data_IF_808478108101
#
_entry.id   IF_808478108101
#
_cell.length_a   1.000
_cell.length_b   1.000
_cell.length_c   1.000
_cell.angle_alpha   90.00
_cell.angle_beta   90.00
_cell.angle_gamma   90.00
#
_symmetry.space_group_name_H-M   'P 1'
#
loop_
_entity.id
_entity.type
_entity.pdbx_description
1 polymer ?
#
# COMPACT_ATOMS: atom_id res chain seq x y z
N UNK A 1 42.58 -1.73 4.06
CA UNK A 1 41.98 -2.25 2.97
C UNK A 1 40.84 -2.74 3.00
N UNK A 2 40.33 -3.58 3.58
CA UNK A 2 39.23 -4.42 3.03
C UNK A 2 37.93 -3.68 3.45
N UNK A 3 38.07 -2.66 4.32
CA UNK A 3 36.60 -1.84 4.82
C UNK A 3 36.05 -0.58 3.69
N UNK A 4 37.29 -0.30 3.42
CA UNK A 4 37.25 0.78 1.94
C UNK A 4 36.54 0.19 1.03
N UNK A 5 36.90 -0.53 0.36
CA UNK A 5 35.92 -1.54 -0.67
C UNK A 5 34.78 -1.90 -0.59
N UNK A 6 33.92 -1.99 0.78
CA UNK A 6 32.84 -2.79 1.46
C UNK A 6 31.94 -1.16 1.01
N UNK A 7 32.48 0.08 1.99
CA UNK A 7 32.03 1.61 1.49
C UNK A 7 31.90 1.85 0.54
N UNK A 8 32.88 1.75 -0.57
CA UNK A 8 32.90 2.30 -1.71
C UNK A 8 31.69 1.36 -2.61
N UNK A 9 31.39 0.20 -2.21
CA UNK A 9 30.38 -0.82 -3.34
C UNK A 9 29.08 -0.63 -2.45
N UNK A 10 29.11 -0.04 -1.22
CA UNK A 10 27.28 0.34 -0.83
C UNK A 10 26.97 1.97 -1.29
N UNK A 11 27.98 2.68 -1.47
CA UNK A 11 27.85 3.80 -1.72
C UNK A 11 27.69 3.96 -3.74
N UNK A 12 28.63 3.03 -4.06
CA UNK A 12 27.64 2.49 -5.28
C UNK A 12 26.47 1.95 -6.01
N UNK A 13 26.02 1.16 -4.88
CA UNK A 13 24.42 0.38 -5.27
C UNK A 13 23.63 1.41 -4.66
N UNK A 14 24.02 2.17 -3.74
CA UNK A 14 23.03 3.37 -3.65
C UNK A 14 22.64 4.16 -4.77
N UNK A 15 24.33 4.64 -5.06
CA UNK A 15 24.06 5.78 -6.20
C UNK A 15 23.49 5.03 -7.55
N UNK A 16 23.89 3.86 -8.03
CA UNK A 16 23.47 3.04 -8.68
C UNK A 16 21.26 3.25 -8.72
N UNK A 17 21.21 3.14 -7.48
CA UNK A 17 19.65 2.74 -7.50
C UNK A 17 19.24 4.21 -7.25
N UNK A 18 20.01 5.27 -6.92
CA UNK A 18 19.45 6.60 -7.21
C UNK A 18 19.39 7.14 -8.34
N UNK A 19 20.19 6.82 -9.16
CA UNK A 19 20.19 7.13 -11.25
C UNK A 19 18.73 6.19 -11.38
N UNK A 20 18.73 5.26 -10.97
CA UNK A 20 17.85 4.18 -11.35
C UNK A 20 16.21 4.37 -11.14
N UNK A 21 16.21 5.19 -9.90
CA UNK A 21 15.08 5.60 -9.66
C UNK A 21 15.01 7.18 -10.84
N UNK A 22 16.03 8.22 -10.95
CA UNK A 22 15.34 9.62 -11.67
C UNK A 22 14.92 9.50 -12.88
N UNK A 23 14.98 7.99 -13.57
CA UNK A 23 14.57 7.70 -14.87
C UNK A 23 13.20 7.50 -14.98
N UNK A 24 12.35 6.96 -13.72
CA UNK A 24 11.26 6.74 -13.59
C UNK A 24 9.88 7.88 -13.02
N UNK A 25 9.83 8.40 -13.76
CA UNK A 25 8.65 9.38 -13.42
C UNK A 25 7.42 9.44 -12.95
N UNK A 26 7.49 8.13 -12.56
CA UNK A 26 5.82 8.21 -11.76
C UNK A 26 6.00 7.32 -10.29
N UNK A 27 7.20 7.49 -9.65
CA UNK A 27 7.45 7.03 -8.45
C UNK A 27 7.45 8.22 -7.22
N UNK A 28 7.01 7.55 -5.84
CA UNK A 28 7.02 8.83 -4.84
C UNK A 28 7.18 7.90 -3.76
N UNK A 29 8.17 8.50 -2.89
CA UNK A 29 8.01 7.63 -1.34
C UNK A 29 7.08 8.83 0.09
N UNK A 30 6.88 7.72 0.65
CA UNK A 30 6.47 8.29 1.92
C UNK A 30 6.72 8.48 3.09
N UNK A 31 6.93 9.34 3.81
CA UNK A 31 7.54 8.82 5.52
C UNK A 31 5.61 8.84 6.25
N UNK A 32 5.30 8.25 6.87
CA UNK A 32 4.02 8.47 7.69
C UNK A 32 4.86 8.11 9.34
N UNK A 33 3.90 8.67 10.27
CA UNK A 33 4.09 8.69 11.55
C UNK A 33 2.43 8.40 11.83
N UNK A 34 2.50 7.30 12.23
CA UNK A 34 0.95 6.51 12.76
C UNK A 34 0.38 7.28 14.01
N UNK A 35 -0.08 7.98 14.66
CA UNK A 35 -0.87 8.51 15.28
C UNK A 35 -2.51 7.79 16.01
N UNK A 36 -2.44 6.68 15.50
CA UNK A 36 -3.37 5.59 15.94
C UNK A 36 -3.14 5.29 17.60
N UNK A 37 -4.07 4.79 18.07
CA UNK A 37 -4.10 5.11 19.61
C UNK A 37 -3.15 3.84 20.21
N UNK A 38 -3.34 2.44 19.51
CA UNK A 38 -1.76 1.41 19.72
C UNK A 38 -0.90 1.21 18.87
N UNK A 39 -0.52 2.36 18.17
CA UNK A 39 -0.04 2.62 17.10
C UNK A 39 1.52 3.69 17.56
N UNK A 40 2.14 4.61 16.92
CA UNK A 40 3.34 5.26 17.39
C UNK A 40 4.84 4.54 16.94
N UNK A 41 4.21 4.45 15.60
CA UNK A 41 6.14 3.71 14.56
C UNK A 41 5.55 5.03 13.46
N UNK A 42 6.45 4.65 12.52
CA UNK A 42 6.98 4.98 11.26
C UNK A 42 6.64 4.20 9.84
N UNK A 43 5.99 4.40 8.99
CA UNK A 43 5.62 3.77 8.04
C UNK A 43 6.54 4.49 6.68
N UNK A 44 7.29 3.81 5.93
CA UNK A 44 7.69 4.60 4.64
C UNK A 44 7.15 3.62 3.57
N UNK A 45 6.77 4.12 2.46
CA UNK A 45 5.48 4.08 1.53
C UNK A 45 6.62 3.74 0.71
N UNK A 46 6.93 3.00 -0.58
CA UNK A 46 7.20 3.23 -2.21
C UNK A 46 6.31 2.50 -3.18
N UNK A 47 5.86 3.87 -4.01
CA UNK A 47 4.47 3.76 -4.65
C UNK A 47 5.04 4.04 -5.88
N UNK A 48 4.54 3.28 -6.55
CA UNK A 48 4.30 3.31 -8.41
C UNK A 48 3.00 3.52 -8.99
N UNK A 49 2.97 4.45 -9.87
CA UNK A 49 1.57 4.16 -10.73
C UNK A 49 2.39 4.91 -11.95
N UNK A 50 1.98 4.01 -13.06
CA UNK A 50 2.57 3.82 -14.68
C UNK A 50 1.74 3.56 -15.88
N UNK A 51 1.36 4.72 -16.13
CA UNK A 51 0.25 4.08 -17.41
C UNK A 51 1.14 4.06 -18.66
N UNK A 52 1.01 2.99 -19.88
CA UNK A 52 1.54 2.59 -20.87
C UNK A 52 0.75 2.30 -22.46
N UNK A 53 1.04 2.16 -23.57
CA UNK A 53 0.45 1.84 -24.66
C UNK A 53 -0.49 0.33 -24.44
N UNK A 54 -0.10 -0.19 -23.14
CA UNK A 54 -0.88 -2.03 -22.95
C UNK A 54 -1.25 -2.00 -21.57
N UNK A 55 -2.16 -0.50 -21.28
CA UNK A 55 -2.52 -0.55 -19.77
C UNK A 55 -1.65 0.16 -18.84
N UNK A 56 -2.30 -0.62 -17.45
CA UNK A 56 -1.40 0.00 -16.39
C UNK A 56 -0.53 -0.36 -15.82
N UNK A 57 0.59 0.01 -14.69
CA UNK A 57 1.34 -1.19 -13.57
C UNK A 57 0.84 -0.36 -12.40
N UNK A 58 0.84 -0.90 -11.49
CA UNK A 58 0.47 0.31 -10.15
C UNK A 58 1.54 -1.28 -9.15
N UNK A 59 2.11 -0.19 -7.96
CA UNK A 59 2.78 -1.32 -7.24
C UNK A 59 3.05 -0.32 -5.75
N UNK A 60 2.98 -1.08 -4.32
CA UNK A 60 3.71 -0.27 -3.24
C UNK A 60 4.06 -1.58 -2.55
N UNK A 61 5.00 -0.44 -1.71
CA UNK A 61 6.02 -1.90 -1.07
C UNK A 61 5.78 -0.95 0.64
N UNK A 62 5.09 -1.23 1.78
CA UNK A 62 4.92 -0.79 3.34
C UNK A 62 5.67 -1.14 3.91
N UNK A 63 6.59 -0.56 4.51
CA UNK A 63 7.57 -0.84 5.91
C UNK A 63 7.12 -0.17 7.19
N UNK A 64 6.90 -1.24 8.07
CA UNK A 64 6.55 0.05 9.40
C UNK A 64 7.59 -0.59 10.17
N UNK A 65 7.90 0.23 10.55
CA UNK A 65 9.31 0.07 11.92
C UNK A 65 9.41 0.34 13.38
N UNK A 66 9.80 -0.72 13.82
CA UNK A 66 9.51 -0.65 15.50
C UNK A 66 8.19 -0.82 16.10
N UNK A 67 7.55 -1.52 15.48
CA UNK A 67 6.13 -2.02 16.14
C UNK A 67 6.46 -3.09 17.35
N UNK A 68 5.82 -3.38 18.13
CA UNK A 68 6.13 -4.05 19.47
C UNK A 68 7.51 -4.86 19.90
N UNK A 69 8.29 -3.40 20.06
CA UNK A 69 9.66 -3.49 20.48
C UNK A 69 10.51 -3.93 19.41
N UNK A 70 10.63 -4.64 18.40
CA UNK A 70 11.15 -4.96 17.05
C UNK A 70 12.07 -3.75 17.08
N UNK A 71 13.64 -4.59 16.67
CA UNK A 71 14.51 -3.08 15.42
C UNK A 71 14.52 -3.26 14.23
N UNK A 72 14.28 -2.45 13.88
CA UNK A 72 13.92 -1.93 12.60
C UNK A 72 13.11 -2.18 11.38
N UNK A 73 13.22 -3.16 10.33
CA UNK A 73 11.70 -3.27 9.59
C UNK A 73 10.84 -4.79 10.30
N UNK A 74 9.90 -4.23 10.96
CA UNK A 74 8.66 -5.10 12.01
C UNK A 74 7.50 -5.43 10.86
N UNK A 75 6.78 -4.85 9.58
CA UNK A 75 6.01 -5.50 9.08
C UNK A 75 6.68 -4.89 7.48
N UNK A 76 6.90 -6.02 6.53
CA UNK A 76 6.61 -5.22 5.28
C UNK A 76 5.68 -5.88 4.49
N UNK A 77 5.07 -5.14 3.81
CA UNK A 77 3.66 -5.20 2.45
C UNK A 77 4.14 -4.90 1.16
N UNK A 78 3.40 -5.83 0.63
CA UNK A 78 3.31 -5.03 -0.64
C UNK A 78 2.07 -5.76 -1.88
N UNK A 79 1.98 -5.02 -2.87
CA UNK A 79 0.92 -5.04 -4.16
C UNK A 79 1.85 -4.85 -4.96
N UNK A 80 1.23 -5.53 -6.42
CA UNK A 80 1.71 -5.41 -7.49
C UNK A 80 1.19 -5.92 -8.52
N UNK A 81 0.28 -4.79 -9.50
CA UNK A 81 -1.06 -4.71 -10.09
C UNK A 81 -0.51 -4.67 -11.33
N UNK A 82 -1.23 -5.19 -12.54
CA UNK A 82 -0.91 -5.40 -13.69
C UNK A 82 -2.34 -5.08 -14.39
N UNK A 83 -3.01 -3.58 -14.81
CA UNK A 83 -4.05 -3.78 -15.79
C UNK A 83 -3.63 -3.95 -17.51
N UNK A 84 -4.48 -4.11 -18.27
CA UNK A 84 -4.13 -5.11 -19.49
C UNK A 84 -5.79 -4.11 -20.29
N UNK A 85 -4.92 -3.59 -21.11
CA UNK A 85 -5.85 -3.04 -22.10
C UNK A 85 -5.76 -3.70 -23.71
N UNK A 86 -6.20 -4.18 -24.18
CA UNK A 86 -6.24 -4.70 -25.65
C UNK A 86 -7.03 -3.36 -26.98
N UNK A 87 -7.98 -3.06 -26.06
CA UNK A 87 -9.17 -1.51 -26.87
C UNK A 87 -9.11 -0.55 -26.16
N UNK A 88 -10.31 0.11 -27.60
CA UNK A 88 -9.98 1.49 -27.08
C UNK A 88 -11.30 1.70 -25.98
N UNK A 89 -11.38 1.40 -24.95
CA UNK A 89 -12.21 1.41 -23.78
C UNK A 89 -11.54 2.34 -22.54
N UNK A 90 -12.63 2.07 -21.36
CA UNK A 90 -11.99 2.78 -19.92
C UNK A 90 -11.39 1.30 -19.44
N UNK A 91 -12.24 0.10 -20.03
CA UNK A 91 -11.74 -1.08 -19.04
C UNK A 91 -10.58 -1.60 -19.40
N UNK A 92 -9.53 -2.50 -18.34
CA UNK A 92 -8.70 -2.88 -18.52
C UNK A 92 -9.02 -4.58 -17.93
N UNK A 93 -8.36 -5.21 -18.62
CA UNK A 93 -8.24 -6.68 -17.39
C UNK A 93 -7.07 -6.55 -16.12
N UNK A 94 -7.59 -6.51 -14.81
CA UNK A 94 -6.80 -6.33 -14.03
C UNK A 94 -5.97 -7.66 -13.35
N UNK A 95 -4.89 -8.04 -13.14
CA UNK A 95 -3.90 -8.79 -12.55
C UNK A 95 -3.36 -8.35 -11.27
N UNK A 96 -3.48 -9.09 -10.33
CA UNK A 96 -2.70 -8.61 -8.82
C UNK A 96 -1.86 -9.60 -8.06
N UNK A 97 -0.87 -9.21 -7.70
CA UNK A 97 -0.05 -10.19 -6.17
C UNK A 97 -0.22 -9.35 -5.03
N UNK A 98 -0.60 -9.84 -4.04
CA UNK A 98 -0.09 -8.90 -3.36
C UNK A 98 0.64 -10.04 -1.77
N UNK A 99 1.00 -9.42 -0.58
CA UNK A 99 1.54 -10.08 0.15
C UNK A 99 2.99 -9.69 1.35
N UNK A 100 3.04 -10.23 1.90
CA UNK A 100 3.88 -9.74 3.50
C UNK A 100 4.29 -10.29 4.26
N UNK A 101 5.28 -9.94 4.97
CA UNK A 101 5.55 -10.60 6.74
C UNK A 101 6.10 -9.43 7.25
N UNK A 102 5.55 -9.92 8.65
CA UNK A 102 6.14 -9.05 10.14
C UNK A 102 6.99 -10.08 11.14
N UNK A 103 7.21 -9.21 11.86
CA UNK A 103 8.19 -10.03 13.08
C UNK A 103 7.70 -10.06 14.67
N UNK A 104 7.87 -10.55 15.17
CA UNK A 104 7.45 -9.99 16.99
C UNK A 104 8.34 -10.51 17.87
N UNK A 105 8.19 -9.76 18.83
CA UNK A 105 9.40 -10.39 20.13
C UNK A 105 8.65 -11.49 20.79
N UNK A 106 9.57 -12.16 20.82
CA UNK A 106 9.07 -13.80 21.41
C UNK A 106 9.76 -14.30 23.27
N UNK A 107 10.29 -12.98 23.68
CA UNK A 107 10.75 -13.05 24.99
C UNK A 107 12.37 -13.30 24.92
N UNK A 108 12.73 -14.16 23.97
CA UNK A 108 14.01 -14.73 23.43
C UNK A 108 14.36 -13.60 22.95
N UNK A 109 15.93 -14.04 22.84
CA UNK A 109 17.16 -13.23 21.52
C UNK A 109 16.75 -12.82 20.46
N UNK A 110 16.01 -14.03 19.87
CA UNK A 110 15.55 -14.31 18.64
C UNK A 110 13.71 -13.71 18.49
N UNK A 111 13.58 -13.02 17.35
CA UNK A 111 12.31 -12.43 16.79
C UNK A 111 11.38 -13.42 16.56
N UNK A 112 10.20 -13.91 16.62
CA UNK A 112 9.28 -14.57 15.82
C UNK A 112 9.02 -13.96 14.42
N UNK A 113 8.65 -14.72 13.73
CA UNK A 113 7.72 -14.29 12.18
C UNK A 113 7.04 -14.96 11.83
N UNK A 114 5.59 -14.10 11.07
CA UNK A 114 4.46 -14.87 10.50
C UNK A 114 4.31 -13.76 9.35
N UNK A 115 4.16 -14.68 8.17
CA UNK A 115 3.19 -14.31 6.75
C UNK A 115 1.90 -13.47 6.49
N UNK A 116 2.31 -12.35 6.33
CA UNK A 116 0.53 -12.47 5.61
C UNK A 116 0.27 -13.37 4.54
N UNK A 117 -0.65 -13.59 4.88
CA UNK A 117 -1.35 -14.72 3.49
C UNK A 117 -1.44 -14.14 2.21
N UNK A 118 -0.70 -14.66 1.16
CA UNK A 118 -0.88 -13.81 -0.07
C UNK A 118 -1.99 -14.36 -0.51
N UNK A 119 -2.49 -13.21 -1.60
CA UNK A 119 -2.94 -13.70 -2.53
C UNK A 119 -2.96 -13.29 -4.05
N UNK A 120 -3.93 -14.02 -5.16
CA UNK A 120 -3.88 -13.41 -6.48
C UNK A 120 -5.25 -13.32 -6.47
N UNK A 121 -5.45 -11.57 -7.37
CA UNK A 121 -6.89 -11.03 -7.56
C UNK A 121 -6.63 -11.26 -9.23
N UNK A 122 -7.89 -11.49 -9.56
CA UNK A 122 -8.36 -11.15 -11.41
C UNK A 122 -9.67 -10.64 -11.56
N UNK A 123 -9.71 -9.83 -11.84
CA UNK A 123 -10.80 -9.32 -12.93
C UNK A 123 -10.78 -8.25 -13.66
N UNK A 124 -11.27 -6.79 -13.40
CA UNK A 124 -11.81 -5.54 -14.83
C UNK A 124 -11.76 -4.61 -14.05
N UNK A 125 -11.24 -3.53 -14.38
CA UNK A 125 -10.83 -2.00 -14.16
C UNK A 125 -12.27 -1.29 -15.05
N UNK A 126 -12.65 0.01 -14.13
CA UNK A 126 -13.24 0.90 -15.20
C UNK A 126 -13.08 1.86 -14.71
N UNK A 127 -12.27 2.63 -15.50
CA UNK A 127 -11.85 4.04 -15.03
C UNK A 127 -12.47 5.36 -15.49
N UNK A 128 -12.95 6.32 -14.82
CA UNK A 128 -13.20 7.62 -15.06
C UNK A 128 -12.79 8.43 -15.04
N UNK A 129 -12.19 9.11 -15.85
CA UNK A 129 -11.28 10.52 -15.80
C UNK A 129 -11.81 11.89 -16.07
N UNK A 130 -11.69 12.66 -16.02
CA UNK A 130 -11.88 14.39 -16.64
C UNK A 130 -10.69 14.25 -17.36
N UNK A 131 -11.27 15.58 -18.36
CA UNK A 131 -10.05 15.77 -19.85
C UNK A 131 -9.06 16.13 -19.44
N UNK A 132 -8.92 16.71 -18.28
CA UNK A 132 -7.48 17.42 -17.81
C UNK A 132 -6.37 16.11 -16.87
N UNK A 133 -7.30 15.21 -17.01
CA UNK A 133 -6.88 14.28 -15.69
C UNK A 133 -6.59 14.54 -14.62
N UNK A 134 -7.02 15.97 -14.09
CA UNK A 134 -7.31 16.67 -12.60
C UNK A 134 -8.03 15.59 -11.61
N UNK A 135 -8.89 14.49 -11.76
CA UNK A 135 -9.95 13.77 -11.50
C UNK A 135 -9.74 12.49 -11.86
N UNK A 136 -9.75 11.37 -11.48
CA UNK A 136 -9.56 10.15 -11.73
C UNK A 136 -9.91 9.27 -10.43
N UNK A 137 -10.86 8.35 -11.12
CA UNK A 137 -11.86 7.50 -10.33
C UNK A 137 -11.87 5.94 -10.94
N UNK A 138 -11.31 5.08 -10.23
CA UNK A 138 -11.56 3.67 -10.85
C UNK A 138 -11.93 3.13 -9.62
N UNK A 139 -12.95 1.94 -10.21
CA UNK A 139 -13.78 1.08 -9.85
C UNK A 139 -13.06 -0.11 -10.26
N UNK A 140 -12.54 -1.57 -9.30
CA UNK A 140 -12.16 -2.49 -9.60
C UNK A 140 -13.06 -3.88 -9.11
N UNK A 141 -13.68 -4.92 -10.13
CA UNK A 141 -14.34 -5.67 -9.28
C UNK A 141 -13.05 -7.24 -9.51
N UNK A 142 -12.96 -7.97 -8.67
CA UNK A 142 -12.12 -9.22 -9.09
C UNK A 142 -12.25 -10.25 -8.13
N UNK A 143 -11.75 -11.30 -8.65
CA UNK A 143 -11.88 -12.48 -7.65
C UNK A 143 -10.33 -12.85 -6.78
N UNK A 144 -10.90 -12.80 -5.42
CA UNK A 144 -9.44 -12.92 -5.22
C UNK A 144 -9.43 -14.47 -4.53
N UNK A 145 -7.94 -14.63 -4.70
CA UNK A 145 -7.31 -16.22 -4.30
C UNK A 145 -6.70 -16.03 -3.37
N UNK A 146 -6.68 -16.25 -1.96
CA UNK A 146 -5.98 -16.21 -0.40
C UNK A 146 -5.34 -17.14 -0.10
N UNK A 147 -3.87 -17.64 -0.18
CA UNK A 147 -3.59 -18.81 0.50
C UNK A 147 -3.58 -19.67 0.90
N UNK A 148 -4.41 -20.14 1.90
CA UNK A 148 -4.66 -20.99 2.78
C UNK A 148 -5.86 -20.96 3.41
N UNK A 149 -6.74 -20.31 2.46
CA UNK A 149 -8.78 -20.09 2.57
C UNK A 149 -9.31 -20.57 1.10
N UNK A 150 -9.78 -22.01 1.84
CA UNK A 150 -10.63 -22.57 0.08
C UNK A 150 -11.88 -22.07 -0.40
N UNK A 151 -12.37 -20.55 0.45
CA UNK A 151 -13.41 -20.31 0.32
C UNK A 151 -13.54 -19.36 -1.04
N UNK A 152 -14.31 -19.20 -1.75
CA UNK A 152 -14.47 -18.28 -2.78
C UNK A 152 -14.57 -17.01 -2.62
N UNK A 153 -13.37 -15.83 -2.47
CA UNK A 153 -13.19 -14.87 -2.13
C UNK A 153 -13.70 -14.02 -3.22
N UNK A 154 -14.08 -12.56 -3.21
CA UNK A 154 -14.06 -11.22 -4.14
C UNK A 154 -13.32 -10.11 -3.54
N UNK A 155 -13.03 -9.27 -3.99
CA UNK A 155 -12.80 -7.97 -3.84
C UNK A 155 -13.23 -6.79 -4.26
N UNK A 156 -14.12 -5.84 -4.01
CA UNK A 156 -14.18 -5.06 -4.73
C UNK A 156 -13.62 -3.33 -4.16
N UNK A 157 -12.60 -2.50 -5.11
CA UNK A 157 -11.75 -1.66 -4.50
C UNK A 157 -12.41 -0.47 -5.69
N UNK A 158 -12.78 1.20 -4.74
CA UNK A 158 -12.80 2.17 -5.45
C UNK A 158 -10.98 2.83 -5.28
N UNK A 159 -10.62 3.44 -6.60
CA UNK A 159 -9.25 4.08 -6.15
C UNK A 159 -9.50 5.38 -6.56
N UNK A 160 -9.05 6.62 -6.33
CA UNK A 160 -9.66 8.09 -6.22
C UNK A 160 -8.09 8.58 -6.30
N UNK A 161 -8.01 10.19 -7.69
CA UNK A 161 -6.66 10.59 -7.10
C UNK A 161 -7.38 12.13 -8.33
N UNK A 162 -7.43 13.34 -6.87
CA UNK A 162 -8.31 14.52 -7.00
C UNK A 162 -7.47 15.42 -6.84
N UNK A 163 -7.25 16.43 -7.90
CA UNK A 163 -6.36 17.45 -7.49
C UNK A 163 -7.36 18.51 -8.09
N UNK A 164 -6.61 19.46 -6.86
CA UNK A 164 -7.48 21.07 -6.81
C UNK A 164 -6.34 22.02 -6.65
N UNK A 165 -7.03 23.24 -6.71
CA UNK A 165 -6.20 24.60 -7.09
C UNK A 165 -5.02 24.68 -7.76
N UNK A 166 -5.06 24.05 -9.14
CA UNK A 166 -3.97 23.79 -9.84
C UNK A 166 -3.12 23.19 -9.41
N UNK A 167 -3.42 21.83 -8.66
CA UNK A 167 -2.25 20.73 -8.17
C UNK A 167 -1.96 21.29 -6.70
N UNK A 168 -2.09 22.19 -6.21
CA UNK A 168 -1.70 22.17 -4.57
C UNK A 168 -2.30 21.33 -4.03
N UNK A 169 -3.42 21.12 -3.54
CA UNK A 169 -4.43 19.95 -2.87
C UNK A 169 -4.54 19.22 -3.75
N UNK A 170 -4.27 17.63 -3.65
CA UNK A 170 -4.79 16.33 -4.28
C UNK A 170 -4.92 15.51 -2.77
N UNK A 171 -6.58 15.20 -3.21
CA UNK A 171 -7.07 13.88 -2.98
C UNK A 171 -7.00 12.61 -3.44
N UNK A 172 -6.37 12.01 -2.47
CA UNK A 172 -6.13 10.04 -3.17
C UNK A 172 -6.29 9.14 -2.33
N UNK A 173 -6.29 7.97 -2.20
CA UNK A 173 -6.76 6.67 -1.55
C UNK A 173 -7.77 5.54 -2.14
N UNK A 174 -7.57 4.88 -1.97
CA UNK A 174 -8.59 3.53 -1.95
C UNK A 174 -9.53 3.10 -1.19
N UNK A 175 -10.67 2.31 -1.34
CA UNK A 175 -11.49 1.87 -0.60
C UNK A 175 -11.74 0.14 -1.01
N UNK A 176 -11.76 -0.52 -0.04
CA UNK A 176 -11.16 -2.20 -0.27
C UNK A 176 -12.74 -3.03 0.56
N UNK A 177 -13.29 -3.25 -0.09
CA UNK A 177 -14.27 -4.37 0.80
C UNK A 177 -14.01 -5.61 -0.21
N UNK A 178 -13.77 -6.63 0.87
CA UNK A 178 -13.32 -8.20 0.35
C UNK A 178 -14.34 -9.27 0.97
N UNK A 179 -14.10 -10.13 0.70
CA UNK A 179 -14.50 -11.13 1.27
C UNK A 179 -13.49 -12.24 2.03
N UNK A 180 -13.51 -12.65 3.33
CA UNK A 180 -12.35 -13.52 4.00
C UNK A 180 -13.14 -14.47 4.94
N UNK A 181 -12.96 -15.59 5.20
CA UNK A 181 -13.24 -16.38 6.36
C UNK A 181 -11.88 -16.41 7.38
N UNK A 182 -12.44 -15.06 8.36
CA UNK A 182 -11.31 -15.20 9.01
C UNK A 182 -11.83 -14.74 11.00
N UNK A 183 -10.90 -15.05 11.71
CA UNK A 183 -10.57 -14.76 13.05
C UNK A 183 -10.01 -13.62 13.44
N UNK A 184 -10.98 -12.51 14.62
CA UNK A 184 -10.85 -11.49 14.60
C UNK A 184 -11.13 -10.87 16.10
N UNK A 185 -9.89 -10.49 16.67
CA UNK A 185 -10.03 -9.62 18.38
C UNK A 185 -8.87 -10.69 19.17
N UNK A 186 -8.47 -10.58 19.96
CA UNK A 186 -7.58 -10.93 21.30
C UNK A 186 -7.43 -12.56 21.40
N UNK A 187 -6.52 -13.04 21.44
CA UNK A 187 -5.96 -14.37 21.48
C UNK A 187 -6.89 -14.85 22.95
N UNK A 188 -7.17 -16.03 22.33
CA UNK A 188 -8.63 -16.78 23.33
C UNK A 188 -9.85 -16.72 23.68
N UNK A 189 -10.38 -15.32 22.19
CA UNK A 189 -11.61 -14.54 22.61
C UNK A 189 -11.66 -13.46 21.33
N UNK A 190 -11.75 -14.71 19.90
CA UNK A 190 -11.80 -14.43 19.10
C UNK A 190 -13.55 -14.33 18.49
N UNK A 191 -13.59 -13.72 17.53
CA UNK A 191 -14.98 -13.47 16.37
C UNK A 191 -14.63 -14.38 15.33
N UNK A 192 -15.55 -15.07 14.50
CA UNK A 192 -15.69 -15.19 13.20
C UNK A 192 -16.25 -13.92 12.38
N UNK A 193 -15.36 -13.59 11.19
CA UNK A 193 -16.20 -12.31 10.51
C UNK A 193 -16.05 -13.29 9.00
N UNK A 194 -16.68 -12.77 7.68
CA UNK A 194 -16.37 -13.38 6.41
C UNK A 194 -16.37 -12.49 5.63
N UNK A 195 -15.85 -10.65 6.45
CA UNK A 195 -15.90 -9.68 5.81
C UNK A 195 -14.96 -8.89 6.44
N UNK A 196 -14.48 -7.75 5.30
CA UNK A 196 -13.24 -6.90 5.94
C UNK A 196 -13.35 -5.36 4.66
N UNK A 197 -13.08 -4.40 5.70
CA UNK A 197 -13.77 -3.33 5.20
C UNK A 197 -11.84 -2.69 5.40
N UNK A 198 -11.27 -1.56 4.54
CA UNK A 198 -10.19 -0.85 4.83
C UNK A 198 -10.28 0.17 3.55
N UNK A 199 -9.85 1.28 3.82
CA UNK A 199 -10.08 2.56 3.29
C UNK A 199 -8.68 3.31 3.47
N UNK A 200 -8.29 3.74 2.70
CA UNK A 200 -7.63 5.16 3.16
C UNK A 200 -7.05 6.32 2.60
N UNK A 201 -8.00 7.15 3.01
CA UNK A 201 -7.84 8.32 2.62
C UNK A 201 -6.81 9.53 2.84
N UNK A 202 -6.36 9.59 1.79
CA UNK A 202 -4.81 10.78 1.78
C UNK A 202 -5.31 12.29 1.51
N UNK A 203 -4.88 12.92 2.03
CA UNK A 203 -4.40 14.42 2.22
C UNK A 203 -3.55 15.47 1.72
N UNK A 204 -3.07 15.81 0.99
CA UNK A 204 -1.58 15.85 0.10
C UNK A 204 -1.67 17.64 -0.07
N UNK A 205 -0.87 18.94 0.73
CA UNK A 205 -0.77 19.72 0.20
C UNK A 205 0.89 19.83 -0.92
N UNK A 206 0.60 20.32 -1.54
CA UNK A 206 2.20 20.06 -2.72
C UNK A 206 2.65 21.48 -2.38
N UNK A 207 3.81 21.21 -1.62
CA UNK A 207 4.71 22.19 -1.23
C UNK A 207 5.46 23.03 -2.34
N UNK A 208 5.91 21.64 -3.33
CA UNK A 208 6.56 21.79 -4.75
C UNK A 208 6.30 21.10 -5.64
N UNK A 209 6.88 21.07 -6.67
CA UNK A 209 6.46 19.85 -7.67
C UNK A 209 6.72 18.37 -6.91
N UNK A 210 7.62 18.48 -6.07
CA UNK A 210 8.62 17.25 -5.52
C UNK A 210 7.81 17.03 -4.39
N UNK A 211 7.63 17.45 -3.63
CA UNK A 211 7.21 17.71 -1.70
C UNK A 211 6.30 18.16 -1.25
N UNK A 212 5.55 17.27 -0.86
CA UNK A 212 4.23 17.36 -0.13
C UNK A 212 4.06 17.08 1.12
N UNK A 213 3.55 17.90 2.22
CA UNK A 213 2.89 17.58 3.44
C UNK A 213 1.43 16.82 3.46
N UNK A 214 1.32 16.13 4.36
CA UNK A 214 -0.15 15.60 4.17
C UNK A 214 -0.30 14.74 5.49
N UNK A 215 -1.52 13.92 4.96
CA UNK A 215 -1.98 13.05 5.77
C UNK A 215 -2.64 11.72 5.20
N UNK A 216 -2.35 10.32 5.95
CA UNK A 216 -3.61 9.29 5.45
C UNK A 216 -4.09 8.70 6.60
N UNK A 217 -5.29 8.79 6.87
CA UNK A 217 -6.33 8.35 7.32
C UNK A 217 -6.65 6.60 7.24
N UNK A 218 -6.43 5.62 7.88
CA UNK A 218 -6.63 4.19 7.61
C UNK A 218 -8.24 3.97 8.89
N UNK A 219 -9.14 3.73 7.85
CA UNK A 219 -10.87 3.40 8.31
C UNK A 219 -10.72 1.98 7.73
N UNK A 220 -10.78 1.12 8.90
CA UNK A 220 -10.87 -0.35 8.84
C UNK A 220 -12.04 -0.89 9.38
N UNK A 221 -12.33 -2.00 9.29
CA UNK A 221 -13.24 -2.87 10.04
C UNK A 221 -12.87 -4.45 9.80
N UNK A 222 -12.61 -5.16 10.83
CA UNK A 222 -12.28 -6.62 10.94
C UNK A 222 -10.94 -6.92 9.52
N UNK A 223 -10.02 -6.08 10.23
CA UNK A 223 -8.95 -5.89 9.33
C UNK A 223 -7.80 -5.95 10.18
N UNK A 224 -6.59 -6.47 10.04
CA UNK A 224 -5.35 -6.89 10.77
C UNK A 224 -5.62 -7.87 11.98
N UNK A 225 -6.53 -8.73 11.85
CA UNK A 225 -6.60 -9.34 13.29
C UNK A 225 -7.82 -8.38 14.18
N UNK A 226 -8.17 -6.91 14.20
CA UNK A 226 -9.12 -6.32 15.09
C UNK A 226 -10.27 -6.65 15.02
N UNK A 227 -10.87 -7.09 15.68
CA UNK A 227 -12.93 -7.19 15.76
C UNK A 227 -13.34 -5.49 15.88
N UNK A 228 -14.03 -5.48 14.79
CA UNK A 228 -15.17 -3.80 14.48
C UNK A 228 -13.94 -2.77 14.15
N UNK A 229 -14.75 -1.65 14.30
CA UNK A 229 -14.58 -0.61 13.49
C UNK A 229 -12.76 0.57 13.86
N UNK A 230 -11.86 0.36 12.90
CA UNK A 230 -10.64 1.72 13.76
C UNK A 230 -10.37 2.25 13.09
N UNK A 231 -9.70 3.78 13.17
CA UNK A 231 -9.24 4.49 13.12
C UNK A 231 -8.05 4.88 13.57
N UNK A 232 -7.18 5.27 12.28
CA UNK A 232 -5.44 5.25 12.24
C UNK A 232 -5.13 6.56 11.37
N UNK A 233 -4.88 7.57 11.84
CA UNK A 233 -4.77 8.99 10.80
C UNK A 233 -3.05 9.20 11.68
N UNK A 234 -2.59 9.61 10.71
CA UNK A 234 -1.25 9.30 10.02
C UNK A 234 -0.54 11.17 10.02
N UNK A 235 0.59 11.57 10.06
CA UNK A 235 1.02 12.91 9.43
C UNK A 235 2.51 12.33 8.44
N UNK A 236 2.31 13.23 7.68
CA UNK A 236 2.98 12.58 6.64
C UNK A 236 3.66 13.29 5.44
N UNK A 237 5.13 13.04 5.55
CA UNK A 237 5.57 13.71 4.01
C UNK A 237 5.93 12.80 2.90
N UNK A 238 6.10 13.62 1.61
CA UNK A 238 5.89 12.68 0.58
C UNK A 238 6.73 13.16 -0.61
N UNK A 239 7.91 12.67 -1.30
CA UNK A 239 8.71 12.89 -2.14
C UNK A 239 8.50 12.25 -4.00
N UNK A 240 8.11 13.01 -4.65
CA UNK A 240 8.23 12.63 -5.95
C UNK A 240 9.22 13.18 -6.93
N UNK A 241 10.03 11.94 -7.69
CA UNK A 241 10.87 11.62 -8.77
C UNK A 241 10.28 12.69 -9.80
#
# INVERSE_FOLDING_TARGET
>A
MANSNIFMRKILILFVLFIAASALKAQNVQLHYDLGKDRKYLTSTVEMFKPDKWGSTFFFIDMDYGVGDVKGVSLGYFEIARGLKFWKSPFELHVEYNGGFGQFKTGTPLNGAFQINDAWLFGGNYTWNTADFSKIFTLQAMYKNIRGKNDMSFQITGVWNLQFFKNKVTLSGFADFWREDNEVGPFGNTKHTNFVFLTEPQFWFNCTDHFSVGSEVELSSNFGGHDGFMVNPTIAGKWKF
#
